data_IF_564130282608
#
_entry.id   IF_564130282608
#
_cell.length_a   1.000
_cell.length_b   1.000
_cell.length_c   1.000
_cell.angle_alpha   90.00
_cell.angle_beta   90.00
_cell.angle_gamma   90.00
#
_symmetry.space_group_name_H-M   'P 1'
#
loop_
_entity.id
_entity.type
_entity.pdbx_description
1 polymer ?
#
# COMPACT_ATOMS: atom_id res chain seq x y z
N UNK A 1 6.26 25.38 21.77
CA UNK A 1 6.89 24.08 20.42
C UNK A 1 6.13 24.52 19.41
N UNK A 2 6.40 25.16 18.25
CA UNK A 2 6.01 25.23 16.96
C UNK A 2 5.89 23.67 16.16
N UNK A 3 4.70 23.12 16.12
CA UNK A 3 5.31 22.12 15.25
C UNK A 3 5.52 22.30 13.75
N UNK A 4 6.21 21.12 13.33
CA UNK A 4 7.19 21.12 12.25
C UNK A 4 5.86 20.91 10.51
N UNK A 5 6.22 21.93 9.40
CA UNK A 5 5.44 21.04 8.42
C UNK A 5 5.80 20.13 8.08
N UNK A 6 4.98 18.99 7.75
CA UNK A 6 4.59 17.82 6.95
C UNK A 6 5.30 17.89 5.34
N UNK A 7 6.56 17.09 5.35
CA UNK A 7 7.04 17.26 3.97
C UNK A 7 7.02 15.63 3.51
N UNK A 8 6.55 15.02 2.80
CA UNK A 8 6.07 13.93 2.00
C UNK A 8 7.56 13.47 1.48
N UNK A 9 8.26 11.91 2.50
CA UNK A 9 9.30 11.54 2.12
C UNK A 9 9.84 11.50 -0.06
N UNK A 10 10.71 11.29 -0.38
CA UNK A 10 10.51 11.05 -1.68
C UNK A 10 10.37 9.61 -2.07
N UNK A 11 10.21 9.39 -3.31
CA UNK A 11 10.00 7.97 -3.95
C UNK A 11 10.89 6.92 -3.62
N UNK A 12 12.08 7.42 -3.42
CA UNK A 12 13.04 6.25 -3.11
C UNK A 12 13.75 6.55 -1.54
N UNK A 13 13.48 7.21 -0.62
CA UNK A 13 12.65 6.86 0.90
C UNK A 13 12.07 6.74 1.17
N UNK A 14 10.37 6.24 -0.01
CA UNK A 14 9.36 6.03 0.64
C UNK A 14 10.10 4.63 0.80
N UNK A 15 10.46 3.85 -0.14
CA UNK A 15 11.24 1.93 0.28
C UNK A 15 11.41 2.14 1.19
N UNK A 16 12.24 2.63 2.01
CA UNK A 16 13.27 2.52 3.26
C UNK A 16 12.85 2.54 4.59
N UNK A 17 11.72 2.65 4.87
CA UNK A 17 10.49 2.96 5.68
C UNK A 17 10.42 1.87 6.86
N UNK A 18 11.59 0.70 6.42
CA UNK A 18 11.93 -0.19 7.84
C UNK A 18 12.12 0.47 9.17
N UNK A 19 11.54 0.37 10.13
CA UNK A 19 11.45 1.93 11.00
C UNK A 19 12.79 0.85 11.94
N UNK A 20 13.83 1.62 12.14
CA UNK A 20 14.88 1.32 12.62
C UNK A 20 14.91 2.34 14.09
N UNK A 21 13.83 2.78 14.52
CA UNK A 21 13.27 3.55 15.59
C UNK A 21 12.18 3.40 15.63
N UNK A 22 11.92 3.08 17.20
CA UNK A 22 10.16 2.77 17.62
C UNK A 22 9.20 3.73 17.74
N UNK A 23 8.39 3.49 16.90
CA UNK A 23 6.96 4.45 16.44
C UNK A 23 6.86 5.25 18.26
N UNK A 24 6.69 4.39 19.20
CA UNK A 24 6.82 5.01 20.65
C UNK A 24 7.35 5.90 21.01
N UNK A 25 8.61 6.30 20.57
CA UNK A 25 10.32 7.29 21.18
C UNK A 25 9.60 8.37 20.45
N UNK A 26 9.03 8.44 18.72
CA UNK A 26 9.11 9.72 18.32
C UNK A 26 7.80 10.10 18.28
N UNK A 27 6.55 9.34 19.03
CA UNK A 27 5.18 9.69 19.49
C UNK A 27 5.14 10.05 20.77
N UNK A 28 6.05 10.01 21.69
CA UNK A 28 6.04 10.45 22.80
C UNK A 28 7.23 12.38 22.69
N UNK A 29 8.24 11.93 21.84
CA UNK A 29 8.90 13.39 21.61
C UNK A 29 8.08 14.73 20.94
N UNK A 30 6.63 14.14 20.40
CA UNK A 30 5.70 15.19 19.75
C UNK A 30 4.72 15.30 20.99
N UNK A 31 4.85 15.35 22.11
CA UNK A 31 4.19 14.98 23.04
C UNK A 31 2.86 14.28 23.66
N UNK A 32 2.83 13.11 23.08
CA UNK A 32 1.79 12.32 22.53
C UNK A 32 1.79 11.40 24.18
N UNK A 33 0.78 10.78 25.25
CA UNK A 33 1.10 10.37 26.14
C UNK A 33 1.91 8.62 25.53
N UNK A 34 2.50 8.32 26.27
CA UNK A 34 3.24 7.14 26.48
C UNK A 34 2.37 5.53 25.73
N UNK A 35 1.22 5.67 26.78
CA UNK A 35 0.45 4.98 27.13
C UNK A 35 -0.36 4.91 25.37
N UNK A 36 -0.53 5.82 24.74
CA UNK A 36 -1.31 5.97 23.49
C UNK A 36 -0.05 5.27 22.65
N UNK A 37 0.86 6.27 22.91
CA UNK A 37 2.21 5.83 21.59
C UNK A 37 2.26 3.97 21.66
N UNK A 38 2.19 3.32 22.87
CA UNK A 38 2.57 1.74 22.37
C UNK A 38 1.49 1.32 22.16
N UNK A 39 0.38 1.53 22.25
CA UNK A 39 -1.55 1.35 22.05
C UNK A 39 -1.01 1.65 20.44
N UNK A 40 -1.01 2.75 19.26
CA UNK A 40 -0.64 2.94 18.14
C UNK A 40 0.45 1.70 17.64
N UNK A 41 1.71 1.71 18.28
CA UNK A 41 2.51 0.49 18.45
C UNK A 41 1.86 -0.47 17.93
N UNK A 42 1.35 -1.12 19.02
CA UNK A 42 0.48 -2.41 18.89
C UNK A 42 -0.10 -2.17 18.08
N UNK A 43 -1.22 -1.49 17.38
CA UNK A 43 -2.06 -1.41 16.53
C UNK A 43 -1.56 -1.70 15.18
N UNK A 44 -0.39 -0.57 15.06
CA UNK A 44 0.46 -0.51 13.53
C UNK A 44 0.88 -2.28 13.59
N UNK A 45 1.35 -3.15 14.66
CA UNK A 45 1.47 -4.44 14.14
C UNK A 45 0.61 -5.35 14.01
N UNK A 46 -0.43 -5.17 14.75
CA UNK A 46 -1.67 -5.71 14.20
C UNK A 46 -2.46 -5.79 12.87
N UNK A 47 -2.21 -4.42 11.99
CA UNK A 47 -2.23 -4.13 10.97
C UNK A 47 -1.43 -4.32 9.88
N UNK A 48 -0.08 -4.64 10.32
CA UNK A 48 0.92 -4.90 9.69
C UNK A 48 0.93 -6.53 9.17
N UNK A 49 0.32 -7.56 10.61
CA UNK A 49 -0.03 -8.88 10.04
C UNK A 49 -1.39 -8.78 9.48
N UNK A 50 -2.19 -8.27 9.74
CA UNK A 50 -3.12 -8.10 8.54
C UNK A 50 -3.34 -8.47 7.22
N UNK A 51 -2.55 -7.11 7.20
CA UNK A 51 -1.79 -6.96 5.83
C UNK A 51 -1.11 -8.13 4.60
N UNK A 52 0.02 -8.94 5.56
CA UNK A 52 0.98 -9.74 5.69
C UNK A 52 -0.06 -10.61 5.17
N UNK A 53 -0.88 -11.03 6.10
CA UNK A 53 -1.88 -12.69 6.14
C UNK A 53 -2.67 -12.65 5.13
N UNK A 54 -2.51 -11.31 3.79
CA UNK A 54 -2.88 -11.66 2.79
C UNK A 54 -4.10 -11.80 1.91
N UNK A 55 -4.50 -10.19 2.39
CA UNK A 55 -5.80 -10.13 1.21
C UNK A 55 -5.49 -9.78 0.04
N UNK A 56 -5.09 -11.22 -0.86
CA UNK A 56 -5.32 -10.61 -2.23
C UNK A 56 -6.22 -9.88 -2.88
N UNK A 57 -6.84 -9.55 -2.68
CA UNK A 57 -7.83 -7.67 -3.09
C UNK A 57 -6.95 -6.62 -3.17
N UNK A 58 -6.36 -6.97 -2.23
CA UNK A 58 -5.22 -5.45 -1.87
C UNK A 58 -3.81 -5.57 -2.70
N UNK A 59 -3.37 -6.48 -3.31
CA UNK A 59 -2.45 -6.87 -3.95
C UNK A 59 -2.10 -6.41 -5.56
N UNK A 60 -1.31 -5.71 -5.62
CA UNK A 60 -1.70 -5.32 -7.36
C UNK A 60 -1.33 -6.05 -8.21
N UNK A 61 -2.32 -5.92 -9.35
CA UNK A 61 -2.10 -7.01 -10.55
C UNK A 61 -1.06 -7.40 -10.85
N UNK A 62 -0.97 -8.34 -11.14
CA UNK A 62 0.48 -9.10 -11.82
C UNK A 62 0.36 -8.65 -13.23
N UNK A 63 1.70 -8.08 -13.69
CA UNK A 63 1.99 -7.61 -15.11
C UNK A 63 1.11 -8.89 -16.10
N UNK A 64 1.09 -10.34 -15.65
CA UNK A 64 0.29 -11.30 -16.52
C UNK A 64 -1.03 -11.61 -16.09
N UNK A 65 -1.52 -11.22 -15.07
CA UNK A 65 -2.66 -10.90 -14.91
C UNK A 65 -3.72 -9.68 -15.74
N UNK A 66 -2.85 -8.84 -15.48
CA UNK A 66 -3.23 -7.87 -16.45
C UNK A 66 -3.18 -7.86 -18.23
N UNK A 67 -2.20 -8.67 -18.71
CA UNK A 67 -2.03 -9.28 -19.93
C UNK A 67 -3.26 -10.35 -20.63
N UNK A 68 -3.39 -11.02 -19.40
CA UNK A 68 -4.85 -11.92 -19.68
C UNK A 68 -5.77 -11.01 -19.52
N UNK A 69 -6.51 -10.30 -18.72
CA UNK A 69 -7.52 -9.54 -19.07
C UNK A 69 -7.67 -8.24 -20.21
N UNK A 70 -6.43 -8.06 -20.86
CA UNK A 70 -6.70 -6.74 -22.03
C UNK A 70 -6.73 -7.99 -23.19
N UNK A 71 -5.66 -8.59 -23.32
CA UNK A 71 -5.88 -9.94 -24.55
C UNK A 71 -6.75 -10.40 -24.79
N UNK A 72 -7.83 -10.84 -23.62
CA UNK A 72 -8.98 -11.60 -23.75
C UNK A 72 -10.12 -10.58 -24.19
N UNK A 73 -10.00 -9.29 -23.80
CA UNK A 73 -11.09 -8.09 -24.63
C UNK A 73 -10.33 -7.86 -25.63
N UNK A 74 -9.26 -7.57 -26.19
CA UNK A 74 -9.13 -7.71 -27.97
C UNK A 74 -9.25 -8.84 -28.29
N UNK A 75 -9.09 -9.78 -27.86
CA UNK A 75 -9.88 -11.76 -28.58
C UNK A 75 -11.60 -10.99 -28.92
N UNK A 76 -11.72 -10.87 -27.91
CA UNK A 76 -13.53 -10.55 -28.26
C UNK A 76 -13.83 -9.52 -29.34
N UNK A 77 -13.10 -8.57 -28.83
CA UNK A 77 -13.56 -7.22 -30.14
C UNK A 77 -13.05 -7.85 -31.84
N UNK A 78 -11.92 -8.18 -31.80
CA UNK A 78 -11.35 -9.04 -32.82
C UNK A 78 -12.72 -9.74 -33.74
N UNK A 79 -13.34 -10.81 -32.98
CA UNK A 79 -14.19 -11.50 -33.06
C UNK A 79 -15.72 -10.89 -33.19
N UNK A 80 -16.07 -10.04 -32.80
CA UNK A 80 -17.25 -8.88 -33.01
C UNK A 80 -16.78 -8.13 -34.16
N UNK A 81 -15.58 -7.86 -34.88
CA UNK A 81 -15.00 -7.43 -36.14
C UNK A 81 -15.23 -8.01 -37.28
N UNK A 82 -15.04 -9.66 -36.94
CA UNK A 82 -14.85 -10.61 -37.91
C UNK A 82 -16.16 -10.79 -38.11
N UNK A 83 -17.01 -10.74 -37.16
CA UNK A 83 -19.07 -11.16 -37.38
C UNK A 83 -19.24 -10.25 -38.24
N UNK A 84 -19.12 -8.67 -37.99
CA UNK A 84 -19.44 -7.72 -38.73
C UNK A 84 -19.20 -7.49 -40.31
N UNK A 85 -17.94 -8.32 -40.21
CA UNK A 85 -17.21 -7.85 -42.19
C UNK A 85 -17.77 -9.69 -42.55
N UNK A 86 -17.90 -10.44 -41.89
CA UNK A 86 -18.65 -11.90 -43.12
C UNK A 86 -20.02 -11.48 -43.08
#
# INVERSE_FOLDING_TARGET
>A
MTPRPYVPPSPEEGYAWAPRFTATAELTDVGMSGTVAEELERRMEIVAQEELAGDASRQPLSTGELLGYVGTVLAICLVGILVVIL
#
